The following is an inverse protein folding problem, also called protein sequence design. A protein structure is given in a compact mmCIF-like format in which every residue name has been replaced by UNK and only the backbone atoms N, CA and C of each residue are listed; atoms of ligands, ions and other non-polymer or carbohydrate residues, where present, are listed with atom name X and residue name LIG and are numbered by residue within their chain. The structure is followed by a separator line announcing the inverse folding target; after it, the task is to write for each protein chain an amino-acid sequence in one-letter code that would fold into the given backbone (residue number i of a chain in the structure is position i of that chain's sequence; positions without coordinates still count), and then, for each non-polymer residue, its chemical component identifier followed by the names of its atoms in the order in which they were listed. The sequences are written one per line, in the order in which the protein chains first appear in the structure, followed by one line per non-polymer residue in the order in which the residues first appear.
data_IF_289926574478
#
_entry.id   IF_289926574478
#
_cell.length_a   1.000
_cell.length_b   1.000
_cell.length_c   1.000
_cell.angle_alpha   90.00
_cell.angle_beta   90.00
_cell.angle_gamma   90.00
#
_symmetry.space_group_name_H-M   'P 1'
#
loop_
_entity.id
_entity.type
_entity.pdbx_description
1 polymer ?
#
# COMPACT_ATOMS: atom_id res chain seq x y z
N UNK A 1 4.47 14.90 21.58
CA UNK A 1 5.70 13.96 21.32
C UNK A 1 5.52 13.84 20.20
N UNK A 2 6.57 14.00 19.52
CA UNK A 2 7.13 13.93 17.95
C UNK A 2 6.50 12.36 17.34
N UNK A 3 5.82 12.56 16.69
CA UNK A 3 5.05 11.19 15.99
C UNK A 3 6.39 10.30 15.27
N UNK A 4 6.37 9.14 16.25
CA UNK A 4 7.45 8.49 15.58
C UNK A 4 7.33 7.66 14.10
N UNK A 5 7.51 8.04 13.11
CA UNK A 5 7.71 7.64 12.04
C UNK A 5 8.63 7.07 11.19
N UNK A 6 8.75 6.10 10.14
CA UNK A 6 10.00 5.77 9.86
C UNK A 6 11.09 6.85 9.05
N UNK A 7 11.93 6.25 8.70
CA UNK A 7 13.76 7.51 8.10
C UNK A 7 13.25 7.06 6.67
N UNK A 8 13.51 7.78 5.68
CA UNK A 8 13.61 7.95 4.40
C UNK A 8 14.16 6.08 4.12
N UNK A 9 15.58 6.24 4.68
CA UNK A 9 16.15 5.13 4.24
C UNK A 9 15.93 3.74 4.81
N UNK A 10 14.82 3.54 6.14
CA UNK A 10 14.18 2.78 6.64
C UNK A 10 13.49 2.08 5.96
N UNK A 11 12.40 2.97 4.99
CA UNK A 11 11.50 2.73 4.15
C UNK A 11 11.72 2.04 2.48
N UNK A 12 12.93 2.65 2.29
CA UNK A 12 13.32 2.49 1.08
C UNK A 12 13.83 0.99 1.26
N UNK A 13 14.69 0.56 2.20
CA UNK A 13 14.97 -0.42 2.38
C UNK A 13 14.32 -1.68 2.89
N UNK A 14 12.83 -1.29 3.59
CA UNK A 14 11.83 -2.38 3.65
C UNK A 14 11.66 -3.13 2.53
N UNK A 15 10.96 -1.77 1.51
CA UNK A 15 10.61 -2.41 0.32
C UNK A 15 11.23 -3.12 -0.50
N UNK A 16 12.74 -2.27 -0.62
CA UNK A 16 13.38 -2.93 -1.77
C UNK A 16 13.64 -4.44 -1.38
N UNK A 17 14.24 -4.46 0.15
CA UNK A 17 14.22 -6.19 0.65
C UNK A 17 13.22 -7.19 0.24
N UNK A 18 12.26 -6.26 0.73
CA UNK A 18 10.98 -7.30 0.23
C UNK A 18 10.66 -7.84 -1.11
N UNK A 19 11.21 -6.85 -2.23
CA UNK A 19 10.91 -7.45 -3.53
C UNK A 19 12.11 -8.56 -3.67
N UNK A 20 13.44 -8.02 -3.45
CA UNK A 20 14.57 -8.66 -3.21
C UNK A 20 14.83 -10.27 -3.24
N UNK A 21 14.06 -10.06 -1.89
CA UNK A 21 14.35 -11.61 -1.28
C UNK A 21 13.04 -12.46 -1.88
N UNK A 22 12.11 -12.02 -2.76
CA UNK A 22 11.57 -12.69 -3.28
C UNK A 22 11.65 -13.33 -4.69
N UNK A 23 12.42 -12.11 -5.09
CA UNK A 23 13.18 -11.97 -6.49
C UNK A 23 14.36 -13.47 -6.02
N UNK A 24 15.10 -13.52 -5.26
CA UNK A 24 15.93 -14.31 -5.41
C UNK A 24 15.66 -15.50 -5.05
N UNK A 25 14.56 -15.52 -3.83
CA UNK A 25 14.16 -17.20 -3.14
C UNK A 25 13.19 -17.84 -4.09
N UNK A 26 12.53 -16.95 -4.87
CA UNK A 26 11.13 -17.22 -5.33
C UNK A 26 10.95 -16.89 -6.50
N UNK A 27 11.57 -16.91 -7.30
CA UNK A 27 11.67 -16.21 -8.76
C UNK A 27 9.86 -16.55 -9.51
N UNK A 28 10.27 -18.10 -9.53
CA UNK A 28 8.82 -18.64 -10.45
C UNK A 28 7.22 -18.00 -10.06
N UNK A 29 7.58 -17.51 -8.27
CA UNK A 29 6.29 -16.83 -8.09
C UNK A 29 5.94 -15.39 -8.37
N UNK A 30 7.13 -14.86 -7.77
CA UNK A 30 7.11 -13.30 -7.81
C UNK A 30 5.81 -12.93 -8.54
N UNK A 31 5.84 -13.26 -9.86
CA UNK A 31 5.04 -12.97 -10.95
C UNK A 31 3.53 -12.85 -10.48
N UNK A 32 3.48 -14.04 -10.00
CA UNK A 32 1.64 -14.31 -9.41
C UNK A 32 1.58 -13.23 -8.11
N UNK A 33 2.72 -12.56 -7.00
CA UNK A 33 2.09 -11.55 -6.36
C UNK A 33 2.08 -9.95 -6.69
N UNK A 34 2.37 -9.83 -8.29
CA UNK A 34 2.56 -8.39 -9.34
C UNK A 34 1.74 -8.51 -10.11
N UNK A 35 0.68 -9.33 -10.52
CA UNK A 35 -0.53 -9.58 -11.68
C UNK A 35 -1.58 -10.09 -10.95
N UNK A 36 -2.74 -9.48 -10.27
CA UNK A 36 -3.83 -9.98 -10.37
C UNK A 36 -4.64 -11.25 -11.46
N UNK A 37 -4.52 -12.07 -11.10
CA UNK A 37 -5.18 -13.01 -12.30
C UNK A 37 -6.19 -13.84 -11.71
N UNK A 38 -7.59 -13.37 -11.57
CA UNK A 38 -8.79 -13.88 -11.09
C UNK A 38 -9.68 -14.77 -12.25
N UNK A 39 -9.67 -16.07 -11.56
CA UNK A 39 -10.46 -16.72 -12.41
C UNK A 39 -11.80 -16.06 -13.55
N UNK A 40 -12.18 -15.33 -13.05
CA UNK A 40 -13.48 -14.76 -13.42
C UNK A 40 -13.50 -13.69 -14.92
N UNK A 41 -11.68 -13.38 -14.95
CA UNK A 41 -11.35 -12.74 -16.08
C UNK A 41 -11.09 -13.37 -17.34
N UNK A 42 -11.62 -14.70 -17.39
CA UNK A 42 -11.74 -15.38 -18.98
C UNK A 42 -11.95 -14.71 -19.89
N UNK A 43 -12.48 -13.82 -19.89
CA UNK A 43 -12.69 -13.53 -21.66
C UNK A 43 -11.95 -12.59 -21.95
N UNK A 44 -11.07 -11.87 -21.71
CA UNK A 44 -9.96 -11.15 -22.39
C UNK A 44 -8.63 -10.91 -22.35
N UNK A 45 -7.78 -11.27 -22.73
CA UNK A 45 -6.11 -10.61 -22.19
C UNK A 45 -5.79 -9.62 -22.46
N UNK A 46 -6.59 -8.46 -22.53
CA UNK A 46 -6.70 -6.88 -22.41
C UNK A 46 -7.00 -6.77 -20.82
N UNK A 47 -8.02 -7.48 -20.19
CA UNK A 47 -8.19 -6.67 -18.94
C UNK A 47 -7.26 -6.98 -17.66
N UNK A 48 -6.26 -7.96 -17.48
CA UNK A 48 -5.17 -7.91 -16.83
C UNK A 48 -4.49 -6.75 -16.73
N UNK A 49 -4.10 -5.92 -17.86
CA UNK A 49 -3.40 -4.70 -18.10
C UNK A 49 -4.04 -3.71 -17.47
N UNK A 50 -5.54 -3.90 -17.75
CA UNK A 50 -6.33 -2.51 -17.31
C UNK A 50 -6.34 -2.49 -16.09
N UNK A 51 -6.91 -3.51 -15.54
CA UNK A 51 -6.74 -3.30 -14.09
C UNK A 51 -5.60 -2.90 -13.24
N UNK A 52 -4.50 -3.60 -13.15
CA UNK A 52 -3.02 -3.14 -12.42
C UNK A 52 -2.47 -2.22 -13.27
N UNK A 53 -2.86 -1.65 -14.30
CA UNK A 53 -1.80 -0.74 -15.01
C UNK A 53 -3.12 0.44 -14.80
N UNK A 54 -4.27 1.13 -15.00
CA UNK A 54 -4.84 1.51 -14.50
C UNK A 54 -4.72 1.90 -13.26
N UNK A 55 -5.08 0.76 -12.46
CA UNK A 55 -4.99 1.29 -10.88
C UNK A 55 -3.99 2.29 -9.86
N UNK A 56 -2.72 1.34 -10.89
CA UNK A 56 -1.52 2.54 -10.19
C UNK A 56 -1.23 3.36 -11.13
N UNK A 57 -1.63 3.98 -12.51
CA UNK A 57 -1.85 4.91 -13.22
C UNK A 57 -2.77 5.84 -11.93
N UNK A 58 -4.07 5.82 -11.66
CA UNK A 58 -4.87 6.50 -11.70
C UNK A 58 -4.49 6.94 -9.95
N UNK A 59 -3.51 6.15 -9.29
CA UNK A 59 -2.98 6.75 -7.91
C UNK A 59 -1.74 7.68 -8.10
N UNK A 60 -1.26 7.20 -9.02
CA UNK A 60 -0.25 8.46 -9.79
C UNK A 60 -0.60 9.35 -9.80
N UNK A 61 -1.86 9.67 -10.83
CA UNK A 61 -2.23 10.70 -11.46
C UNK A 61 -3.08 11.52 -10.68
N UNK A 62 -3.49 10.44 -9.54
CA UNK A 62 -3.94 11.25 -8.21
C UNK A 62 -3.04 11.91 -6.89
N UNK A 63 -1.67 11.36 -7.24
CA UNK A 63 -0.69 12.08 -5.73
C UNK A 63 -0.13 13.27 -7.05
N UNK A 64 -0.14 13.35 -8.02
CA UNK A 64 0.62 14.28 -9.27
C UNK A 64 -0.26 15.22 -9.25
N UNK A 65 -1.53 15.33 -9.77
CA UNK A 65 -2.75 16.46 -9.67
C UNK A 65 -2.46 16.81 -8.52
N UNK A 66 -3.23 16.52 -7.13
CA UNK A 66 -2.79 17.27 -6.25
C UNK A 66 -1.38 17.80 -5.12
N UNK A 67 -0.46 16.93 -5.83
CA UNK A 67 0.61 17.91 -5.76
C UNK A 67 0.93 19.14 -6.59
N UNK A 68 0.52 19.00 -7.90
CA UNK A 68 0.41 20.12 -8.76
C UNK A 68 -0.10 21.18 -8.00
N UNK A 69 -1.61 20.83 -7.84
CA UNK A 69 -2.39 21.58 -6.56
C UNK A 69 -1.80 22.32 -5.33
N UNK A 70 -1.39 21.70 -4.65
CA UNK A 70 -0.40 21.61 -3.74
C UNK A 70 1.04 23.04 -3.65
N UNK A 71 1.54 22.98 -4.74
CA UNK A 71 2.27 23.85 -4.80
C UNK A 71 2.05 25.31 -5.52
N UNK A 72 0.44 25.26 -5.86
CA UNK A 72 0.36 26.66 -6.82
C UNK A 72 -0.85 27.37 -5.59
N UNK A 73 -1.23 26.29 -3.98
CA UNK A 73 -1.69 27.34 -2.83
C UNK A 73 -0.82 27.87 -2.38
N UNK A 74 -1.02 29.05 -1.63
CA UNK A 74 -0.41 29.65 -0.62
C UNK A 74 -1.39 29.61 0.90
N UNK A 75 -2.20 29.29 0.93
CA UNK A 75 -3.00 29.42 2.13
C UNK A 75 -2.74 27.74 2.70
N UNK A 76 -1.91 28.12 3.96
CA UNK A 76 -1.39 27.40 4.63
C UNK A 76 -2.21 25.78 5.17
N UNK A 77 -3.66 26.42 5.67
CA UNK A 77 -5.24 25.50 6.22
C UNK A 77 -5.40 24.15 5.15
N UNK A 78 -4.76 25.23 3.44
CA UNK A 78 -5.46 24.30 1.92
C UNK A 78 -4.12 22.98 2.14
N UNK A 79 -3.23 23.64 2.28
CA UNK A 79 -1.62 22.94 2.00
C UNK A 79 -1.92 21.62 2.81
N UNK A 80 -1.85 21.83 4.30
CA UNK A 80 -2.40 20.61 5.42
C UNK A 80 -3.17 19.86 4.49
N UNK A 81 -4.17 20.04 4.81
CA UNK A 81 -5.31 19.02 3.86
C UNK A 81 -5.58 18.82 2.42
N UNK A 82 -4.65 19.26 1.82
CA UNK A 82 -3.89 18.65 0.61
C UNK A 82 -3.18 17.41 1.32
N UNK A 83 -1.88 17.41 1.61
CA UNK A 83 -0.93 16.42 2.32
C UNK A 83 -1.68 15.38 2.87
N UNK A 84 -2.72 15.81 3.73
CA UNK A 84 -4.03 14.51 4.56
C UNK A 84 -4.38 14.12 3.72
N UNK A 85 -4.79 14.35 2.65
CA UNK A 85 -5.43 13.81 1.87
C UNK A 85 -4.86 12.62 0.49
N UNK A 86 -3.98 12.85 0.61
CA UNK A 86 -2.85 12.48 0.04
C UNK A 86 -2.44 11.14 0.86
N UNK A 87 -1.79 11.70 1.52
CA UNK A 87 -1.35 10.95 2.74
C UNK A 87 -2.07 9.47 3.14
N UNK A 88 -3.25 9.83 3.12
CA UNK A 88 -4.30 9.19 3.43
C UNK A 88 -4.61 8.16 2.06
N UNK A 89 -4.87 8.79 1.19
CA UNK A 89 -5.23 8.12 -0.23
C UNK A 89 -3.99 6.95 -0.56
N UNK A 90 -3.05 7.38 -0.32
CA UNK A 90 -1.29 6.17 -0.52
C UNK A 90 -1.50 5.53 0.44
N UNK A 91 -2.12 5.54 1.44
CA UNK A 91 -1.80 4.51 2.54
C UNK A 91 -3.33 3.72 2.79
N UNK A 92 -4.31 4.04 2.05
CA UNK A 92 -5.33 3.05 1.81
C UNK A 92 -5.71 2.30 0.26
N UNK A 93 -4.92 2.86 -0.56
CA UNK A 93 -4.72 2.29 -2.07
C UNK A 93 -4.40 0.65 -2.00
N UNK A 94 -5.61 -0.20 -2.30
CA UNK A 94 -5.46 -1.41 -2.20
C UNK A 94 -4.37 -2.33 -2.66
N UNK A 95 -3.97 -1.47 -4.01
CA UNK A 95 -2.51 -2.52 -4.98
C UNK A 95 -1.73 -2.83 -4.05
N UNK A 96 -0.77 -1.38 -3.33
CA UNK A 96 0.41 -1.69 -2.63
C UNK A 96 0.24 -2.43 -1.38
N UNK A 97 -0.33 -2.56 -0.94
CA UNK A 97 -1.13 -3.34 0.57
C UNK A 97 -0.97 -4.91 -0.08
N UNK A 98 -1.63 -4.85 -1.09
CA UNK A 98 -2.00 -6.59 -1.56
C UNK A 98 -0.86 -6.83 -2.33
N UNK A 99 -0.01 -5.77 -3.12
CA UNK A 99 1.39 -6.77 -3.22
C UNK A 99 2.45 -7.05 -2.14
N UNK A 100 2.18 -5.91 -1.32
CA UNK A 100 3.17 -6.35 -0.02
C UNK A 100 2.98 -7.65 0.65
N UNK A 101 1.70 -7.55 1.01
CA UNK A 101 0.83 -9.10 1.47
C UNK A 101 1.35 -10.34 0.82
N UNK A 102 0.94 -10.60 -0.60
CA UNK A 102 1.16 -11.27 -1.63
C UNK A 102 2.84 -11.90 -1.33
N UNK A 103 3.71 -10.85 -1.84
CA UNK A 103 5.14 -11.14 -1.56
C UNK A 103 5.66 -11.62 0.12
N UNK A 104 4.84 -11.59 1.09
CA UNK A 104 5.09 -12.15 2.38
C UNK A 104 4.44 -13.62 2.59
N UNK A 105 3.39 -13.69 1.84
CA UNK A 105 2.41 -14.99 1.56
C UNK A 105 3.75 -16.19 1.06
N UNK A 106 4.36 -15.40 -0.38
CA UNK A 106 5.31 -16.32 -1.16
C UNK A 106 6.43 -16.86 0.05
N UNK A 107 6.90 -15.83 1.00
CA UNK A 107 7.68 -16.25 1.48
C UNK A 107 7.62 -16.78 3.11
N UNK A 108 6.47 -16.62 2.94
CA UNK A 108 5.59 -18.00 4.07
C UNK A 108 5.03 -19.00 3.36
N UNK A 109 5.55 -19.58 1.99
CA UNK A 109 5.79 -20.88 1.31
C UNK A 109 3.81 -20.23 1.06
N UNK A 110 2.73 -19.51 1.46
CA UNK A 110 1.91 -19.52 0.62
C UNK A 110 1.02 -18.93 -0.44
N UNK A 111 -0.10 -19.37 -1.09
CA UNK A 111 -0.35 -19.03 -2.81
C UNK A 111 -0.90 -17.95 -2.54
N UNK A 112 -0.71 -17.04 -3.64
CA UNK A 112 -1.20 -15.61 -3.66
C UNK A 112 -2.10 -15.74 -4.04
N UNK A 113 -2.59 -14.61 -3.11
CA UNK A 113 -4.02 -13.98 -3.26
C UNK A 113 -4.84 -12.92 -3.64
N UNK A 114 -5.78 -12.37 -4.41
CA UNK A 114 -5.73 -10.83 -4.86
C UNK A 114 -7.23 -10.56 -3.50
N UNK A 115 -8.02 -11.34 -2.95
CA UNK A 115 -8.63 -11.03 -1.92
C UNK A 115 -7.59 -11.16 -1.09
N UNK A 116 -7.73 -9.91 0.04
CA UNK A 116 -7.32 -9.97 1.14
C UNK A 116 -8.04 -10.74 2.26
N UNK A 117 -6.89 -11.60 2.95
CA UNK A 117 -7.53 -12.28 4.09
C UNK A 117 -6.73 -12.16 5.18
N UNK A 118 -7.57 -11.71 6.38
CA UNK A 118 -6.73 -11.61 8.19
C UNK A 118 -7.20 -13.16 8.78
N UNK A 119 -6.49 -13.55 9.34
CA UNK A 119 -6.53 -14.87 10.45
C UNK A 119 -6.75 -14.00 11.96
N UNK A 120 -7.96 -14.36 12.40
CA UNK A 120 -8.37 -14.24 13.46
C UNK A 120 -8.60 -15.29 14.41
N UNK A 121 -9.31 -15.15 15.48
CA UNK A 121 -9.31 -16.30 16.43
C UNK A 121 -10.20 -17.12 16.13
N UNK A 122 -11.31 -16.95 15.14
CA UNK A 122 -12.66 -17.26 14.36
C UNK A 122 -12.21 -17.55 12.95
N UNK A 123 -11.17 -18.18 12.32
CA UNK A 123 -10.67 -18.51 11.40
C UNK A 123 -10.44 -17.44 10.47
N UNK A 124 -10.52 -17.87 8.95
CA UNK A 124 -9.90 -16.63 8.25
C UNK A 124 -11.01 -15.74 7.51
N UNK A 125 -10.90 -14.25 7.40
CA UNK A 125 -11.80 -13.78 7.00
C UNK A 125 -11.38 -12.63 5.94
N UNK A 126 -12.06 -11.93 5.32
CA UNK A 126 -12.32 -10.90 4.57
C UNK A 126 -11.90 -9.80 5.09
N UNK A 127 -10.34 -9.30 4.71
CA UNK A 127 -9.96 -7.84 5.38
C UNK A 127 -10.28 -7.24 4.36
N UNK A 128 -11.58 -5.88 5.27
CA UNK A 128 -12.06 -4.53 4.08
C UNK A 128 -11.50 -3.44 4.46
N UNK A 129 -10.75 -3.33 5.70
CA UNK A 129 -10.56 -2.27 6.63
C UNK A 129 -9.11 -1.91 6.28
N UNK A 130 -8.17 -1.10 5.70
CA UNK A 130 -6.97 -0.54 5.85
C UNK A 130 -5.99 -1.04 7.07
N UNK A 131 -6.47 -0.80 8.74
CA UNK A 131 -6.00 -1.26 9.50
C UNK A 131 -5.84 -2.90 10.24
N UNK A 132 -6.89 -3.20 9.55
CA UNK A 132 -6.72 -4.80 9.44
C UNK A 132 -5.72 -5.53 8.69
N UNK A 133 -5.41 -4.72 7.48
CA UNK A 133 -4.47 -4.93 5.92
C UNK A 133 -3.14 -5.06 6.74
N UNK A 134 -2.72 -3.46 7.03
CA UNK A 134 -2.01 -3.32 7.88
C UNK A 134 -1.69 -4.32 9.19
N UNK A 135 -2.79 -5.02 9.63
CA UNK A 135 -2.05 -5.45 10.68
C UNK A 135 -1.92 -6.71 10.14
N UNK A 136 -2.18 -7.67 9.42
CA UNK A 136 -1.95 -8.66 8.87
C UNK A 136 -0.93 -9.13 8.02
N UNK A 137 -0.45 -7.95 7.50
CA UNK A 137 0.94 -7.71 6.82
C UNK A 137 2.19 -7.50 7.69
N UNK A 138 1.59 -6.87 9.37
CA UNK A 138 2.94 -6.75 9.83
C UNK A 138 2.78 -8.43 10.53
N UNK A 139 1.79 -9.05 11.16
CA UNK A 139 2.04 -10.66 11.28
C UNK A 139 2.53 -11.10 10.12
N UNK A 140 2.55 -11.45 9.46
CA UNK A 140 3.57 -12.39 8.07
C UNK A 140 4.59 -11.42 8.08
N UNK A 141 4.97 -10.15 8.02
CA UNK A 141 6.17 -9.36 8.20
C UNK A 141 7.48 -9.91 9.46
N UNK A 142 6.62 -10.33 10.58
CA UNK A 142 7.51 -10.43 11.69
C UNK A 142 7.57 -12.20 11.64
N UNK A 143 6.56 -13.14 10.93
CA UNK A 143 7.27 -14.46 10.53
C UNK A 143 8.09 -14.57 9.38
N UNK A 144 8.26 -14.03 8.82
CA UNK A 144 9.32 -13.51 7.26
C UNK A 144 10.43 -13.23 8.06
N UNK A 145 10.42 -11.99 8.98
CA UNK A 145 11.52 -11.66 9.76
C UNK A 145 11.72 -10.30 8.68
N UNK A 146 10.83 -9.50 8.09
CA UNK A 146 11.06 -8.34 7.07
C UNK A 146 10.61 -7.29 8.46
N UNK A 147 10.79 -6.00 7.59
CA UNK A 147 10.54 -4.89 8.27
C UNK A 147 9.43 -4.07 8.31
N UNK A 148 8.61 -4.57 6.49
CA UNK A 148 7.66 -3.63 6.09
C UNK A 148 6.81 -3.37 7.08
N UNK A 149 6.55 -4.46 7.45
CA UNK A 149 4.98 -4.44 8.72
C UNK A 149 5.45 -3.48 10.01
N UNK A 150 6.61 -3.20 10.40
CA UNK A 150 6.68 -2.30 11.04
C UNK A 150 7.18 -0.48 10.65
N UNK A 151 7.05 -0.80 9.06
CA UNK A 151 6.57 0.86 8.47
C UNK A 151 5.56 1.16 8.88
N UNK A 152 5.13 0.20 7.93
CA UNK A 152 3.38 0.42 7.92
C UNK A 152 2.82 0.74 9.01
N UNK A 153 2.92 -0.27 10.04
CA UNK A 153 2.56 0.42 11.57
C UNK A 153 2.74 1.86 12.15
N UNK A 154 3.97 2.28 11.50
CA UNK A 154 4.41 3.53 12.10
C UNK A 154 3.91 4.90 11.59
N UNK A 155 3.78 4.22 10.27
CA UNK A 155 2.66 5.13 8.57
C UNK A 155 1.58 5.67 9.24
N UNK A 156 1.10 4.57 10.18
CA UNK A 156 -0.39 4.44 10.01
C UNK A 156 -1.27 4.80 11.45
N UNK A 157 -1.59 6.63 10.64
CA UNK A 157 -2.01 6.77 11.60
C UNK A 157 -3.71 7.53 11.87
N UNK A 158 -4.25 6.46 12.63
CA UNK A 158 -5.87 6.34 12.59
C UNK A 158 -7.07 7.25 12.77
N UNK A 159 -5.86 7.64 14.01
CA UNK A 159 -6.81 9.31 14.55
C UNK A 159 -6.88 10.48 13.78
N UNK A 160 -5.82 10.51 12.81
CA UNK A 160 -5.44 11.72 11.91
C UNK A 160 -6.42 11.23 10.58
N UNK A 161 -6.64 10.04 10.17
CA UNK A 161 -7.13 9.46 9.08
C UNK A 161 -8.91 9.79 9.33
N UNK A 162 -9.05 9.25 10.55
CA UNK A 162 -11.13 8.90 11.08
C UNK A 162 -11.27 10.71 11.22
N UNK A 163 -10.37 11.44 12.19
CA UNK A 163 -10.88 13.05 12.18
C UNK A 163 -10.90 13.42 10.56
N UNK A 164 -10.00 13.51 9.34
CA UNK A 164 -9.97 13.39 8.42
C UNK A 164 -11.60 13.63 7.52
N UNK A 165 -11.33 11.99 7.34
CA UNK A 165 -12.50 11.40 6.14
C UNK A 165 -13.90 11.74 7.00
N UNK A 166 -13.72 11.92 8.44
CA UNK A 166 -15.35 12.17 9.18
C UNK A 166 -15.56 14.02 9.06
N UNK A 167 -14.51 14.74 8.89
CA UNK A 167 -14.53 15.80 9.01
C UNK A 167 -14.73 16.84 10.26
N UNK A 168 -14.17 15.65 11.20
CA UNK A 168 -14.24 15.41 12.78
C UNK A 168 -12.97 16.33 13.74
N UNK A 169 -12.78 17.18 12.71
CA UNK A 169 -11.27 18.21 13.58
C UNK A 169 -11.47 19.82 13.30
N UNK A 170 -10.56 20.36 14.08
CA UNK A 170 -10.58 21.81 14.04
C UNK A 170 -9.19 22.01 14.12
N UNK A 171 -8.86 23.85 13.60
CA UNK A 171 -7.56 24.27 13.80
C UNK A 171 -7.69 24.47 14.82
N UNK A 172 -6.39 24.62 15.81
CA UNK A 172 -5.76 25.31 16.83
C UNK A 172 -4.95 26.18 16.59
N UNK A 173 -4.16 27.14 16.30
CA UNK A 173 -3.26 27.50 15.72
C UNK A 173 -3.19 27.01 14.46
N UNK A 174 -1.41 26.10 14.50
CA UNK A 174 -0.99 25.28 13.69
C UNK A 174 -0.67 23.79 13.81
N UNK A 175 -2.20 23.48 14.90
CA UNK A 175 -2.29 21.80 15.16
C UNK A 175 -3.81 21.60 14.67
N UNK A 176 -4.16 20.70 13.70
CA UNK A 176 -4.84 19.99 13.81
C UNK A 176 -5.21 19.22 14.83
N UNK A 177 -6.69 19.11 15.55
CA UNK A 177 -7.10 18.81 17.04
C UNK A 177 -8.66 17.84 16.27
N UNK A 178 -9.02 16.41 17.00
CA UNK A 178 -9.69 15.87 16.68
C UNK A 178 -10.65 16.77 17.33
N UNK A 179 -12.22 16.68 16.93
CA UNK A 179 -13.27 17.48 18.21
C UNK A 179 -13.82 16.86 18.75
N UNK A 180 -13.57 14.73 18.97
CA UNK A 180 -14.33 14.29 20.14
C UNK A 180 -13.06 14.44 21.16
N UNK A 181 -11.87 14.90 20.98
CA UNK A 181 -10.50 15.18 21.73
C UNK A 181 -10.99 16.35 22.49
N UNK A 182 -12.22 17.06 22.08
CA UNK A 182 -12.23 18.31 22.90
C UNK A 182 -13.57 18.32 23.71
N UNK A 183 -14.33 17.33 23.72
CA UNK A 183 -15.58 16.88 24.40
C UNK A 183 -15.05 16.70 26.12
N UNK A 184 -15.52 17.15 26.90
CA UNK A 184 -15.04 16.79 28.35
C UNK A 184 -15.56 15.59 29.21
N UNK A 185 -16.60 15.19 28.50
CA UNK A 185 -17.20 13.82 28.89
C UNK A 185 -16.20 12.23 27.91
N UNK A 186 -15.67 12.65 27.01
CA UNK A 186 -15.46 11.75 26.33
C UNK A 186 -14.30 10.80 26.81
N UNK A 187 -14.59 9.03 27.46
CA UNK A 187 -13.91 8.37 27.67
C UNK A 187 -12.63 8.38 27.61
N UNK A 188 -12.34 8.72 26.31
CA UNK A 188 -10.75 8.86 25.98
C UNK A 188 -9.86 9.58 26.89
N UNK A 189 -10.56 10.70 27.08
CA UNK A 189 -10.15 11.88 27.63
C UNK A 189 -9.30 11.40 29.10
N UNK A 190 -10.13 10.14 29.67
CA UNK A 190 -9.71 9.47 31.13
C UNK A 190 -8.20 8.66 30.65
N UNK A 191 -7.43 8.47 29.25
CA UNK A 191 -6.95 7.80 29.42
C UNK A 191 -5.69 8.12 28.65
N UNK A 192 -5.90 9.39 28.17
CA UNK A 192 -4.66 10.48 27.27
C UNK A 192 -4.25 11.23 28.50
N UNK A 193 -3.45 11.09 29.65
CA UNK A 193 -3.35 12.07 29.86
C UNK A 193 -2.23 12.77 29.83
N UNK A 194 -2.75 13.89 29.62
CA UNK A 194 -1.91 15.15 29.30
C UNK A 194 -1.04 15.53 28.07
N UNK A 195 -0.66 14.49 27.16
CA UNK A 195 -0.35 15.41 25.84
C UNK A 195 -1.61 15.67 25.12
N UNK A 196 -2.30 17.19 24.94
CA UNK A 196 -3.08 17.65 23.42
C UNK A 196 -3.06 16.69 21.92
N UNK A 197 -3.81 15.70 22.10
CA UNK A 197 -3.84 15.07 20.66
C UNK A 197 -4.54 15.87 19.37
N UNK A 198 -2.88 16.52 18.99
CA UNK A 198 -3.71 17.02 17.97
C UNK A 198 -2.30 16.81 17.08
N UNK A 199 -2.66 16.95 15.72
CA UNK A 199 -0.99 16.56 15.01
C UNK A 199 -0.56 17.96 14.15
N UNK A 200 0.45 18.62 14.38
CA UNK A 200 0.92 19.81 14.18
C UNK A 200 1.25 19.47 12.39
N UNK A 201 0.95 21.17 11.99
CA UNK A 201 1.77 20.94 10.51
C UNK A 201 3.04 19.98 9.86
N UNK A 202 3.97 20.12 10.87
CA UNK A 202 4.90 19.72 10.41
C UNK A 202 4.90 18.21 10.80
N UNK A 203 4.08 17.32 11.72
CA UNK A 203 3.38 16.02 12.40
C UNK A 203 2.82 15.75 10.81
N UNK A 204 1.96 16.17 9.64
CA UNK A 204 1.68 16.25 8.85
C UNK A 204 2.19 15.89 7.60
N UNK A 205 2.94 16.81 7.94
CA UNK A 205 4.05 17.03 6.44
C UNK A 205 5.15 16.03 6.71
N UNK A 206 5.71 15.73 7.95
CA UNK A 206 6.35 14.36 8.08
C UNK A 206 5.87 13.24 7.27
N UNK A 207 4.39 12.85 8.00
CA UNK A 207 3.78 11.81 7.27
C UNK A 207 3.16 11.55 5.78
N UNK A 208 3.07 12.85 5.56
CA UNK A 208 2.56 12.85 3.56
C UNK A 208 4.40 12.65 3.20
N UNK A 209 5.53 13.21 3.69
CA UNK A 209 6.43 12.98 2.73
C UNK A 209 6.76 11.11 3.05
N UNK A 210 6.63 10.43 4.38
CA UNK A 210 7.21 8.87 4.36
C UNK A 210 5.82 8.19 3.25
N UNK A 211 4.87 8.73 3.07
CA UNK A 211 3.80 8.05 2.29
C UNK A 211 4.51 8.40 0.69
N UNK A 212 4.49 9.28 0.06
CA UNK A 212 5.19 9.66 -0.74
C UNK A 212 6.52 8.78 -1.31
N UNK A 213 7.82 8.63 -0.37
CA UNK A 213 8.81 7.90 -0.53
C UNK A 213 8.24 6.38 -0.37
N UNK A 214 6.86 5.84 0.28
CA UNK A 214 6.36 4.48 0.62
C UNK A 214 6.06 4.17 -0.89
N UNK A 215 4.94 5.13 -1.73
CA UNK A 215 4.85 4.91 -2.76
C UNK A 215 5.90 5.03 -3.79
N UNK A 216 6.83 5.86 -4.23
CA UNK A 216 8.12 5.89 -4.94
C UNK A 216 8.63 4.84 -5.00
N UNK A 217 9.07 4.07 -3.75
CA UNK A 217 9.99 2.98 -3.55
C UNK A 217 9.45 1.67 -3.95
N UNK A 218 7.99 1.58 -3.62
CA UNK A 218 7.14 0.44 -4.04
C UNK A 218 6.98 0.34 -5.88
N UNK A 219 6.94 1.66 -6.63
CA UNK A 219 6.36 2.27 -7.81
C UNK A 219 8.01 1.38 -8.60
N UNK A 220 9.12 1.85 -8.02
CA UNK A 220 10.44 1.42 -8.63
C UNK A 220 10.79 0.13 -8.81
N UNK A 221 10.23 -0.73 -6.87
CA UNK A 221 10.45 -1.87 -7.38
C UNK A 221 9.22 -2.57 -8.06
N UNK A 222 8.42 -2.54 -7.80
CA UNK A 222 7.32 -3.29 -8.84
C UNK A 222 7.29 -3.50 -9.87
N UNK A 223 8.26 -1.77 -11.01
CA UNK A 223 8.14 -2.07 -11.98
C UNK A 223 9.59 -2.48 -13.03
N UNK A 224 10.43 -2.64 -11.93
CA UNK A 224 11.71 -3.26 -11.87
C UNK A 224 11.48 -4.76 -11.69
N UNK A 225 10.57 -5.04 -11.00
CA UNK A 225 10.68 -6.42 -10.47
C UNK A 225 9.40 -7.39 -11.73
N UNK A 226 8.55 -6.29 -12.67
CA UNK A 226 8.10 -6.90 -13.85
C UNK A 226 8.87 -6.66 -14.64
N UNK A 227 9.95 -5.66 -15.11
CA UNK A 227 10.71 -5.82 -16.57
C UNK A 227 11.39 -6.99 -15.72
N UNK A 228 11.58 -7.96 -15.43
CA UNK A 228 12.08 -9.32 -15.47
C UNK A 228 11.61 -10.53 -16.31
N UNK A 229 10.52 -9.87 -16.50
CA UNK A 229 9.28 -10.64 -17.39
C UNK A 229 8.99 -10.54 -18.56
N UNK A 230 9.49 -9.72 -19.02
CA UNK A 230 8.91 -8.64 -20.24
C UNK A 230 10.00 -8.79 -21.29
N UNK A 231 10.21 -10.52 -21.40
CA UNK A 231 10.87 -10.90 -22.51
C UNK A 231 10.67 -11.89 -23.31
N UNK A 232 9.28 -12.10 -23.72
CA UNK A 232 8.26 -12.86 -24.20
C UNK A 232 8.62 -14.12 -23.45
N UNK A 233 8.97 -14.75 -22.90
CA UNK A 233 9.02 -16.27 -22.53
C UNK A 233 7.64 -16.32 -21.49
N UNK A 234 6.83 -17.32 -21.85
CA UNK A 234 5.60 -17.70 -21.08
C UNK A 234 5.96 -18.13 -19.70
N UNK A 235 5.74 -17.25 -18.51
CA UNK A 235 5.38 -17.55 -17.36
C UNK A 235 4.27 -18.22 -16.36
N UNK A 236 4.07 -19.29 -15.69
CA UNK A 236 3.80 -19.39 -14.50
C UNK A 236 3.03 -18.70 -13.61
N UNK A 237 1.73 -18.59 -13.80
CA UNK A 237 1.10 -17.95 -12.67
C UNK A 237 -0.11 -18.25 -12.17
N UNK A 238 -0.19 -18.54 -10.88
CA UNK A 238 -1.41 -19.25 -10.34
C UNK A 238 -1.91 -20.44 -11.24
N UNK A 239 -2.94 -20.32 -11.68
CA UNK A 239 -3.39 -22.22 -12.11
C UNK A 239 -3.09 -21.64 -14.25
N UNK A 240 -2.61 -20.56 -14.31
CA UNK A 240 -2.23 -20.61 -15.86
C UNK A 240 -0.67 -19.67 -16.39
N UNK A 241 -0.67 -19.87 -17.67
CA UNK A 241 0.14 -18.82 -18.21
C UNK A 241 -0.13 -17.35 -18.60
N UNK A 242 0.75 -16.90 -18.38
CA UNK A 242 0.91 -15.18 -18.97
C UNK A 242 2.44 -15.33 -19.52
N UNK A 243 2.10 -14.48 -21.01
CA UNK A 243 3.34 -13.61 -21.69
C UNK A 243 3.23 -12.00 -21.83
N UNK A 244 4.31 -11.56 -22.04
CA UNK A 244 4.73 -10.36 -22.07
C UNK A 244 4.22 -10.40 -24.17
N UNK A 245 4.02 -9.17 -24.39
CA UNK A 245 3.63 -9.07 -25.83
C UNK A 245 3.98 -7.32 -25.61
N UNK A 246 4.42 -7.03 -26.54
CA UNK A 246 5.34 -5.49 -26.52
C UNK A 246 4.20 -4.36 -27.25
N UNK A 247 3.11 -5.10 -27.55
CA UNK A 247 2.20 -3.97 -28.62
C UNK A 247 0.59 -4.14 -27.33
N UNK A 248 0.54 -5.22 -26.99
CA UNK A 248 -0.78 -5.86 -26.33
C UNK A 248 -0.23 -5.95 -24.41
N UNK A 249 0.78 -6.14 -24.36
CA UNK A 249 0.59 -6.00 -22.82
C UNK A 249 1.05 -7.45 -22.58
N UNK A 250 0.86 -7.82 -21.11
CA UNK A 250 0.51 -8.94 -20.30
C UNK A 250 -0.99 -9.82 -21.00
N UNK A 251 -0.49 -11.02 -21.05
CA UNK A 251 -1.25 -12.04 -22.54
C UNK A 251 -1.24 -12.87 -21.58
N UNK A 252 -3.00 -13.45 -20.86
CA UNK A 252 -3.17 -14.94 -20.74
C UNK A 252 -3.65 -16.23 -21.50
N UNK A 253 -2.73 -17.02 -21.52
CA UNK A 253 -2.10 -18.05 -22.49
C UNK A 253 -3.03 -19.58 -21.79
N UNK A 254 -3.99 -19.53 -21.94
CA UNK A 254 -5.02 -20.93 -21.98
C UNK A 254 -4.59 -22.13 -22.36
N UNK A 255 -3.33 -22.23 -23.38
CA UNK A 255 -2.94 -23.61 -24.16
C UNK A 255 -1.90 -23.36 -24.27
N UNK A 256 -0.47 -22.88 -23.84
CA UNK A 256 0.46 -22.60 -24.14
C UNK A 256 0.81 -24.53 -23.96
N UNK A 257 1.03 -24.79 -25.41
CA UNK A 257 1.73 -26.10 -25.43
C UNK A 257 3.41 -25.98 -24.33
N UNK A 258 3.41 -26.90 -23.68
CA UNK A 258 4.30 -27.08 -22.60
C UNK A 258 5.96 -26.96 -23.72
N UNK A 259 6.23 -25.87 -23.41
CA UNK A 259 7.89 -26.26 -24.00
C UNK A 259 8.48 -26.82 -22.24
N UNK A 260 8.36 -27.51 -22.60
CA UNK A 260 9.64 -28.34 -21.35
C UNK A 260 10.94 -27.82 -21.64
N UNK A 261 11.19 -26.87 -20.43
CA UNK A 261 12.44 -25.91 -20.68
C UNK A 261 13.15 -27.40 -19.55
#
# INVERSE_FOLDING_TARGET
MPINTPTEEEIHRSVAQLFDRVLIGYPAKLLSALIPVDKTMHTGLTLINYVVDSEMQELCDFVNGFNAHLNQTDYKYQKVRLKTLIYCHILEADLPLTVFWNLLRIMNEEPCNWTFHCVTAKGTKVCELTHQKIAEIARLSSLTHTSIGSVLNRLWEPGLRNAFSHSQYCWMGDTLRRTNDLSPNSRRQKKSSATGSGYSFADVDILYQCAKNLLYYFIACYRLAIKNYQDGNAYKVQDGWVVWDDKAGWLWEQNARRRDV
#
